data_IF_155643326438
#
_entry.id   IF_155643326438
#
_cell.length_a   1.000
_cell.length_b   1.000
_cell.length_c   1.000
_cell.angle_alpha   90.00
_cell.angle_beta   90.00
_cell.angle_gamma   90.00
#
_symmetry.space_group_name_H-M   'P 1'
#
loop_
_entity.id
_entity.type
_entity.pdbx_description
1 polymer ?
#
# COMPACT_ATOMS: atom_id res chain seq x y z
N UNK A 1 -7.79 -20.17 7.56
CA UNK A 1 -8.71 -19.16 7.33
C UNK A 1 -10.21 -18.77 7.42
N UNK A 2 -10.72 -18.97 6.20
CA UNK A 2 -12.22 -18.52 6.54
C UNK A 2 -13.07 -19.49 7.38
N UNK A 3 -12.83 -20.28 7.85
CA UNK A 3 -13.20 -21.23 8.85
C UNK A 3 -12.93 -20.70 10.20
N UNK A 4 -11.90 -20.13 10.39
CA UNK A 4 -11.67 -19.40 11.10
C UNK A 4 -12.29 -17.85 11.70
N UNK A 5 -11.87 -17.57 10.17
CA UNK A 5 -12.90 -16.10 10.08
C UNK A 5 -14.78 -16.18 11.08
N UNK A 6 -15.51 -17.47 10.35
CA UNK A 6 -16.33 -17.93 10.44
C UNK A 6 -16.49 -18.07 12.43
N UNK A 7 -15.86 -18.93 12.54
CA UNK A 7 -15.85 -19.30 14.28
C UNK A 7 -15.42 -17.96 14.85
N UNK A 8 -14.98 -16.94 14.77
CA UNK A 8 -14.55 -15.51 15.61
C UNK A 8 -15.88 -15.15 15.67
N UNK A 9 -17.05 -14.99 14.89
CA UNK A 9 -18.65 -14.27 14.87
C UNK A 9 -17.97 -12.86 14.45
N UNK A 10 -16.92 -12.82 14.24
CA UNK A 10 -17.23 -10.99 14.02
C UNK A 10 -16.63 -10.93 12.12
N UNK A 11 -17.45 -11.39 11.34
CA UNK A 11 -16.99 -11.76 9.60
C UNK A 11 -17.13 -9.82 9.67
N UNK A 12 -17.47 -9.41 9.88
CA UNK A 12 -17.34 -7.96 9.26
C UNK A 12 -16.34 -7.01 9.43
N UNK A 13 -15.54 -7.68 10.31
CA UNK A 13 -13.91 -7.30 10.98
C UNK A 13 -13.23 -7.42 9.87
N UNK A 14 -13.19 -8.53 8.83
CA UNK A 14 -12.07 -9.00 7.95
C UNK A 14 -11.82 -8.75 6.43
N UNK A 15 -11.36 -8.07 5.67
CA UNK A 15 -11.15 -8.35 4.35
C UNK A 15 -9.79 -9.26 4.33
N UNK A 16 -10.12 -9.91 2.94
CA UNK A 16 -9.47 -11.35 2.95
C UNK A 16 -8.10 -10.55 1.47
N UNK A 17 -6.89 -10.27 1.67
CA UNK A 17 -5.83 -10.30 0.81
C UNK A 17 -5.39 -11.37 0.32
N UNK A 18 -5.45 -12.35 -0.80
CA UNK A 18 -5.21 -13.75 -0.83
C UNK A 18 -3.56 -13.76 -0.85
N UNK A 19 -2.91 -12.36 -2.09
CA UNK A 19 -0.97 -12.97 -2.86
C UNK A 19 -1.26 -11.36 -2.44
N UNK A 20 -0.15 -11.00 -1.88
CA UNK A 20 1.31 -9.92 -1.86
C UNK A 20 2.26 -9.88 -2.85
N UNK A 21 2.34 -9.00 -3.52
CA UNK A 21 3.24 -8.36 -4.60
C UNK A 21 3.54 -9.84 -5.33
N UNK A 22 2.85 -10.38 -6.54
CA UNK A 22 3.13 -11.56 -7.00
C UNK A 22 4.08 -10.84 -8.24
N UNK A 23 4.69 -11.50 -8.60
CA UNK A 23 6.18 -11.62 -9.64
C UNK A 23 6.66 -12.56 -10.14
N UNK A 24 6.31 -12.87 -11.35
CA UNK A 24 6.74 -13.83 -12.10
C UNK A 24 8.49 -13.60 -13.31
N UNK A 25 8.62 -12.02 -13.51
CA UNK A 25 9.61 -11.68 -13.56
C UNK A 25 10.24 -11.36 -12.52
N UNK A 26 11.30 -11.76 -11.86
CA UNK A 26 12.06 -11.02 -10.33
C UNK A 26 12.50 -9.51 -10.99
N UNK A 27 13.71 -9.73 -11.98
CA UNK A 27 14.43 -8.24 -12.63
C UNK A 27 13.83 -7.12 -12.71
N UNK A 28 12.39 -7.24 -12.67
CA UNK A 28 11.29 -5.71 -12.71
C UNK A 28 10.55 -5.61 -11.44
N UNK A 29 10.79 -6.43 -10.92
CA UNK A 29 9.98 -6.11 -9.36
C UNK A 29 9.54 -4.60 -8.96
N UNK A 30 8.33 -4.45 -8.73
CA UNK A 30 7.80 -3.24 -8.27
C UNK A 30 7.83 -2.23 -9.67
N UNK A 31 7.43 -3.19 -10.48
CA UNK A 31 6.99 -2.85 -11.72
C UNK A 31 5.98 -3.23 -12.63
N UNK A 32 5.33 -3.04 -13.65
CA UNK A 32 4.53 -3.28 -14.73
C UNK A 32 4.89 -4.31 -15.14
N UNK A 33 6.63 -4.50 -15.49
CA UNK A 33 6.96 -5.28 -16.26
C UNK A 33 7.32 -6.60 -15.70
N UNK A 34 7.15 -6.55 -14.28
CA UNK A 34 7.13 -8.23 -12.89
C UNK A 34 6.28 -8.70 -13.76
N UNK A 35 5.24 -8.55 -14.07
CA UNK A 35 4.13 -9.56 -14.33
C UNK A 35 4.22 -10.00 -16.39
N UNK A 36 4.83 -11.03 -16.48
CA UNK A 36 4.59 -11.83 -18.26
C UNK A 36 2.98 -11.29 -18.33
N UNK A 37 2.50 -11.85 -19.61
CA UNK A 37 1.11 -11.41 -19.82
C UNK A 37 0.71 -12.97 -19.47
N UNK A 38 1.35 -14.00 -19.12
CA UNK A 38 0.46 -15.59 -18.91
C UNK A 38 0.54 -15.15 -17.49
N UNK A 39 1.61 -14.48 -16.37
CA UNK A 39 1.33 -14.21 -15.10
C UNK A 39 0.05 -13.73 -14.52
N UNK A 40 -0.44 -12.47 -15.50
CA UNK A 40 -1.76 -11.82 -15.73
C UNK A 40 -2.72 -12.67 -15.96
N UNK A 41 -2.94 -13.53 -16.56
CA UNK A 41 -3.95 -14.52 -16.70
C UNK A 41 -4.18 -15.19 -15.96
N UNK A 42 -3.15 -16.03 -15.39
CA UNK A 42 -3.08 -16.86 -13.63
C UNK A 42 -3.35 -15.79 -12.70
N UNK A 43 -3.00 -14.96 -12.54
CA UNK A 43 -3.48 -14.13 -11.44
C UNK A 43 -5.27 -13.97 -11.46
N UNK A 44 -5.42 -13.48 -12.78
CA UNK A 44 -6.87 -13.42 -12.89
C UNK A 44 -7.42 -14.48 -12.77
N UNK A 45 -7.47 -15.54 -13.17
CA UNK A 45 -7.91 -16.99 -12.61
C UNK A 45 -7.64 -16.93 -11.02
N UNK A 46 -6.99 -16.80 -10.98
CA UNK A 46 -6.73 -17.09 -8.97
C UNK A 46 -7.13 -16.28 -8.26
N UNK A 47 -7.38 -14.76 -8.20
CA UNK A 47 -8.57 -14.13 -8.06
C UNK A 47 -9.90 -14.12 -8.38
N UNK A 48 -9.76 -14.82 -9.37
CA UNK A 48 -11.60 -14.93 -9.59
C UNK A 48 -11.79 -16.37 -8.71
N UNK A 49 -10.86 -17.45 -8.69
CA UNK A 49 -10.93 -18.37 -7.49
C UNK A 49 -11.13 -17.99 -6.48
N UNK A 50 -10.31 -17.24 -5.95
CA UNK A 50 -10.52 -16.88 -4.43
C UNK A 50 -11.93 -15.96 -4.01
N UNK A 51 -12.44 -15.03 -5.05
CA UNK A 51 -13.83 -14.61 -4.81
C UNK A 51 -15.13 -15.76 -4.59
N UNK A 52 -14.92 -16.63 -6.02
CA UNK A 52 -15.50 -17.82 -5.35
C UNK A 52 -15.34 -18.60 -3.95
N UNK A 53 -14.67 -18.93 -3.59
CA UNK A 53 -14.54 -19.35 -2.34
C UNK A 53 -14.92 -18.62 -1.07
N UNK A 54 -14.12 -17.05 -0.98
CA UNK A 54 -14.74 -16.22 -0.53
C UNK A 54 -16.21 -16.07 -0.13
N UNK A 55 -17.32 -16.13 -1.19
CA UNK A 55 -19.01 -16.28 -1.46
C UNK A 55 -19.26 -17.39 -1.39
N UNK A 56 -18.49 -18.56 -1.29
CA UNK A 56 -18.98 -19.58 -0.38
C UNK A 56 -18.96 -19.88 0.84
N UNK A 57 -18.31 -19.16 1.49
CA UNK A 57 -18.22 -19.03 3.19
C UNK A 57 -19.52 -17.59 3.88
N UNK A 58 -19.47 -16.61 3.04
CA UNK A 58 -19.99 -15.44 3.54
C UNK A 58 -19.38 -14.02 1.89
N UNK A 59 -20.47 -14.22 0.75
CA UNK A 59 -20.27 -12.73 0.19
C UNK A 59 -19.88 -11.66 0.79
N UNK A 60 -20.18 -10.93 2.07
CA UNK A 60 -20.11 -10.05 2.73
C UNK A 60 -18.58 -9.26 3.14
N UNK A 61 -17.62 -10.46 3.16
CA UNK A 61 -16.25 -10.54 3.38
C UNK A 61 -15.26 -9.86 2.14
N UNK A 62 -14.87 -8.61 1.97
CA UNK A 62 -14.28 -8.38 0.86
C UNK A 62 -12.67 -9.02 0.56
N UNK A 63 -12.85 -8.97 -0.45
CA UNK A 63 -11.22 -9.62 -1.25
C UNK A 63 -10.45 -8.32 -1.35
N UNK A 64 -9.93 -7.87 -1.01
CA UNK A 64 -8.35 -6.65 -1.21
C UNK A 64 -7.45 -7.25 -2.26
N UNK A 65 -7.36 -6.97 -3.20
CA UNK A 65 -6.02 -7.56 -4.16
C UNK A 65 -4.99 -6.71 -4.46
N UNK A 66 -4.12 -6.87 -4.60
CA UNK A 66 -2.46 -6.44 -4.41
C UNK A 66 -2.54 -6.40 -5.50
N UNK A 67 -1.72 -4.62 -6.30
CA UNK A 67 -2.07 -4.50 -7.72
C UNK A 67 -0.82 -5.36 -8.39
N UNK A 68 0.25 -6.01 -8.24
CA UNK A 68 1.13 -6.70 -8.73
C UNK A 68 2.10 -5.46 -9.54
N UNK A 69 1.63 -4.30 -9.27
CA UNK A 69 2.58 -2.94 -9.63
C UNK A 69 1.49 -2.76 -11.12
N UNK A 70 0.61 -3.36 -11.18
CA UNK A 70 -0.05 -2.66 -12.70
C UNK A 70 -0.83 -1.30 -12.35
N UNK A 71 -1.09 -1.04 -11.46
CA UNK A 71 -2.20 -0.09 -10.95
C UNK A 71 -3.43 -0.44 -11.18
N UNK A 72 -4.49 0.37 -10.39
CA UNK A 72 -5.85 -0.21 -10.19
C UNK A 72 -6.84 -0.38 -11.61
N UNK A 73 -6.19 0.87 -12.20
CA UNK A 73 -7.00 1.20 -13.56
C UNK A 73 -6.85 -0.05 -14.69
N UNK A 74 -5.82 -0.72 -14.33
CA UNK A 74 -5.40 -2.05 -15.42
C UNK A 74 -6.17 -2.88 -14.95
N UNK A 75 -6.45 -3.36 -13.31
CA UNK A 75 -7.33 -4.65 -12.90
C UNK A 75 -8.76 -4.21 -13.00
N UNK A 76 -9.34 -3.18 -12.90
CA UNK A 76 -10.79 -2.70 -12.84
C UNK A 76 -11.14 -3.02 -13.50
N UNK A 77 -11.06 -2.77 -15.18
CA UNK A 77 -11.61 -3.36 -16.15
C UNK A 77 -12.13 -4.79 -16.32
N UNK A 78 -11.26 -5.70 -15.82
CA UNK A 78 -11.26 -7.21 -15.32
C UNK A 78 -12.44 -7.51 -14.47
N UNK A 79 -13.05 -7.06 -13.18
CA UNK A 79 -14.13 -7.00 -12.41
C UNK A 79 -15.46 -6.56 -12.78
N UNK A 80 -16.81 -7.15 -12.26
CA UNK A 80 -17.71 -6.35 -12.83
C UNK A 80 -17.91 -5.36 -11.29
N UNK A 81 -18.82 -4.60 -11.93
CA UNK A 81 -18.63 -3.05 -10.72
C UNK A 81 -19.46 -4.25 -9.34
N UNK A 82 -20.51 -5.52 -9.45
CA UNK A 82 -20.67 -5.86 -8.05
C UNK A 82 -19.79 -6.98 -7.23
N UNK A 83 -18.82 -7.00 -7.57
CA UNK A 83 -17.55 -7.83 -7.41
C UNK A 83 -17.14 -6.79 -5.85
N UNK A 84 -17.05 -7.74 -4.77
CA UNK A 84 -16.61 -7.17 -3.62
C UNK A 84 -15.21 -7.21 -2.87
N UNK A 85 -14.67 -6.44 -3.85
CA UNK A 85 -13.36 -6.20 -4.11
C UNK A 85 -12.40 -4.74 -3.45
N UNK A 86 -11.58 -4.49 -3.27
CA UNK A 86 -11.04 -3.02 -3.08
C UNK A 86 -9.49 -3.38 -3.90
N UNK A 87 -9.12 -2.52 -3.79
CA UNK A 87 -7.44 -3.16 -4.15
C UNK A 87 -6.42 -2.41 -3.12
N UNK A 88 -5.52 -2.88 -3.39
CA UNK A 88 -4.40 -2.79 -2.48
C UNK A 88 -3.20 -2.23 -3.22
N UNK A 89 -2.55 -1.09 -2.72
CA UNK A 89 -1.12 -0.33 -3.95
C UNK A 89 -0.39 -0.75 -2.87
N UNK A 90 1.00 -0.03 -3.65
CA UNK A 90 1.87 -0.27 -2.30
C UNK A 90 2.88 0.93 -3.16
N UNK A 91 3.22 2.02 -2.37
CA UNK A 91 4.04 3.10 -3.17
C UNK A 91 5.55 3.27 -2.06
N UNK A 92 6.21 3.59 -2.62
CA UNK A 92 7.66 3.42 -1.86
C UNK A 92 8.81 4.48 -2.53
N UNK A 93 9.14 5.03 -1.92
CA UNK A 93 10.37 6.06 -2.69
C UNK A 93 11.62 5.68 -2.14
N UNK A 94 12.03 4.76 -2.07
CA UNK A 94 13.36 4.26 -1.05
C UNK A 94 14.22 4.02 -1.77
N UNK A 95 13.51 3.23 -2.76
CA UNK A 95 14.20 2.45 -4.30
C UNK A 95 14.27 3.61 -6.09
N UNK A 96 13.40 4.74 -5.82
CA UNK A 96 13.50 5.51 -6.90
C UNK A 96 14.31 6.50 -6.55
N UNK A 97 15.50 6.65 -7.83
CA UNK A 97 17.21 7.00 -7.93
C UNK A 97 16.67 8.56 -7.83
N UNK A 98 15.73 9.12 -8.15
CA UNK A 98 15.52 10.56 -7.99
C UNK A 98 14.72 11.15 -6.61
N UNK A 99 14.44 10.25 -5.85
CA UNK A 99 13.67 10.71 -4.44
C UNK A 99 14.18 11.10 -3.30
N UNK A 100 14.40 12.47 -3.35
CA UNK A 100 14.82 12.85 -1.90
C UNK A 100 14.14 12.67 -0.45
N UNK A 101 14.49 13.32 0.83
CA UNK A 101 13.52 14.07 1.33
C UNK A 101 12.90 15.56 1.53
N UNK A 102 13.38 15.61 0.72
CA UNK A 102 12.77 17.38 0.19
C UNK A 102 11.30 17.42 -0.90
N UNK A 103 11.52 16.25 -2.13
CA UNK A 103 10.63 16.00 -3.05
C UNK A 103 9.67 15.02 -2.91
N UNK A 104 9.86 14.20 -2.32
CA UNK A 104 8.55 12.73 -1.99
C UNK A 104 7.31 13.30 -1.64
N UNK A 105 7.67 14.69 -0.62
CA UNK A 105 6.17 14.89 -0.35
C UNK A 105 5.23 15.98 -1.68
N UNK A 106 6.23 16.22 -2.76
CA UNK A 106 5.09 16.56 -3.97
C UNK A 106 5.09 15.61 -4.80
N UNK A 107 6.01 15.01 -5.32
CA UNK A 107 6.13 13.40 -5.80
C UNK A 107 4.85 12.47 -5.09
N UNK A 108 4.43 12.72 -4.10
CA UNK A 108 3.24 11.55 -3.58
C UNK A 108 1.69 12.65 -3.42
N UNK A 109 1.99 14.13 -3.63
CA UNK A 109 0.59 14.56 -4.37
C UNK A 109 0.41 14.10 -5.39
N UNK A 110 1.33 13.79 -6.30
CA UNK A 110 1.07 13.39 -7.62
C UNK A 110 0.23 12.30 -8.06
N UNK A 111 1.04 11.25 -6.79
CA UNK A 111 1.13 9.64 -7.16
C UNK A 111 -0.36 9.08 -6.78
N UNK A 112 -0.42 9.63 -5.92
CA UNK A 112 -1.77 8.82 -4.72
C UNK A 112 -3.44 9.10 -5.41
N UNK A 113 -3.19 10.61 -6.12
CA UNK A 113 -4.34 10.91 -7.00
C UNK A 113 -4.39 9.84 -8.36
N UNK A 114 -3.60 9.66 -8.83
CA UNK A 114 -3.15 8.68 -9.98
C UNK A 114 -3.63 7.33 -9.73
N UNK A 115 -3.17 6.78 -8.48
CA UNK A 115 -3.50 5.41 -8.31
C UNK A 115 -4.68 4.90 -7.70
N UNK A 116 -5.58 6.41 -7.31
CA UNK A 116 -6.84 5.72 -7.17
C UNK A 116 -7.67 5.29 -8.19
N UNK A 117 -7.18 5.51 -8.93
CA UNK A 117 -7.48 4.37 -10.48
C UNK A 117 -8.72 5.16 -10.88
N UNK A 118 -10.32 4.89 -11.59
CA UNK A 118 -11.54 5.18 -12.03
C UNK A 118 -12.56 5.03 -11.02
N UNK A 119 -12.24 4.62 -9.93
CA UNK A 119 -13.32 5.19 -8.79
C UNK A 119 -14.34 4.33 -9.13
N UNK A 120 -13.79 3.10 -9.96
CA UNK A 120 -15.42 2.05 -9.89
C UNK A 120 -15.28 1.08 -8.68
N UNK A 121 -13.70 0.97 -7.88
CA UNK A 121 -13.94 0.28 -6.60
C UNK A 121 -12.60 1.00 -5.63
N UNK A 122 -13.08 0.79 -4.22
CA UNK A 122 -12.29 1.52 -3.04
C UNK A 122 -11.06 1.10 -3.34
N UNK A 123 -9.71 2.02 -3.22
CA UNK A 123 -8.54 1.76 -3.11
C UNK A 123 -8.07 2.32 -1.97
N UNK A 124 -6.85 1.52 -1.18
CA UNK A 124 -5.96 1.34 0.17
C UNK A 124 -4.85 1.20 -0.13
N UNK A 125 -4.00 2.04 0.50
CA UNK A 125 -2.39 2.09 0.16
C UNK A 125 -1.64 1.15 1.39
N UNK A 126 -2.12 -0.35 1.09
CA UNK A 126 -1.52 -1.31 2.40
C UNK A 126 -0.21 -1.66 2.57
N UNK A 127 0.97 -0.31 1.54
CA UNK A 127 2.36 -0.67 2.21
C UNK A 127 2.89 0.77 1.45
N UNK A 128 3.28 1.56 2.89
CA UNK A 128 4.12 2.80 2.53
C UNK A 128 5.68 2.86 3.29
N UNK A 129 6.06 3.68 3.66
CA UNK A 129 7.07 4.27 4.70
C UNK A 129 7.62 5.41 4.15
N UNK A 130 8.40 6.13 5.01
CA UNK A 130 9.23 7.64 5.20
C UNK A 130 10.22 7.76 4.76
N UNK A 131 10.94 6.26 4.26
CA UNK A 131 12.58 6.93 3.37
C UNK A 131 12.31 7.38 2.52
N UNK A 132 13.17 8.15 1.65
CA UNK A 132 13.55 8.13 0.34
C UNK A 132 14.54 7.70 0.25
N UNK A 133 14.94 7.57 -1.40
CA UNK A 133 15.91 7.15 -1.55
C UNK A 133 17.63 7.82 -1.24
N UNK A 134 17.60 9.41 -0.99
CA UNK A 134 18.74 10.04 -1.02
C UNK A 134 18.45 10.85 -0.17
N UNK A 135 19.25 11.86 0.74
CA UNK A 135 18.78 13.04 1.44
C UNK A 135 18.17 12.76 2.71
N UNK A 136 18.01 12.22 3.08
CA UNK A 136 16.74 11.69 4.22
C UNK A 136 17.17 12.47 5.31
N UNK A 137 16.01 13.33 6.10
CA UNK A 137 16.11 13.96 7.70
C UNK A 137 15.19 13.78 8.70
N UNK A 138 15.70 13.40 9.87
CA UNK A 138 14.91 12.78 11.01
C UNK A 138 13.96 13.83 11.36
N UNK A 139 14.08 15.23 11.00
CA UNK A 139 12.76 16.57 11.20
C UNK A 139 11.97 15.74 10.43
N UNK A 140 12.63 15.78 8.67
CA UNK A 140 11.13 15.50 7.47
C UNK A 140 10.44 14.94 7.25
N UNK A 141 10.40 13.23 8.78
CA UNK A 141 9.74 12.30 8.84
C UNK A 141 8.21 12.78 9.16
N UNK A 142 7.94 14.01 9.91
CA UNK A 142 6.49 14.40 9.93
C UNK A 142 5.99 14.58 8.87
N UNK A 143 6.38 15.55 8.33
CA UNK A 143 5.93 16.32 7.49
C UNK A 143 5.94 15.36 6.55
N UNK A 144 6.69 14.27 6.04
CA UNK A 144 6.43 13.28 4.93
C UNK A 144 5.40 12.30 5.54
N UNK A 145 4.77 11.76 6.79
CA UNK A 145 4.05 11.08 7.16
C UNK A 145 2.44 11.79 7.04
N UNK A 146 2.47 13.67 7.82
CA UNK A 146 1.34 14.01 8.05
C UNK A 146 0.66 14.58 5.90
N UNK A 147 1.91 14.38 5.25
CA UNK A 147 1.61 14.32 3.73
C UNK A 147 0.75 13.01 3.12
N UNK A 148 1.56 11.82 3.59
CA UNK A 148 0.92 10.67 3.50
C UNK A 148 -1.12 10.19 3.77
N UNK A 149 -1.08 10.81 5.29
CA UNK A 149 -1.89 11.10 5.38
C UNK A 149 -3.15 11.65 5.38
N UNK A 150 -2.52 12.79 4.96
CA UNK A 150 -3.65 13.69 4.30
C UNK A 150 -4.20 13.41 2.72
N UNK A 151 -2.85 12.76 1.75
CA UNK A 151 -3.55 12.55 0.27
C UNK A 151 -4.34 11.04 0.69
N UNK A 152 -3.66 10.32 0.91
CA UNK A 152 -4.64 8.85 1.12
C UNK A 152 -5.68 9.03 2.04
N UNK A 153 -6.04 9.65 2.59
CA UNK A 153 -7.60 10.02 3.40
C UNK A 153 -8.25 11.09 2.18
N UNK A 154 -7.97 11.74 1.14
CA UNK A 154 -8.07 12.75 0.54
C UNK A 154 -8.53 11.93 -1.00
N UNK A 155 -7.86 10.98 -0.94
CA UNK A 155 -8.14 10.51 -2.91
C UNK A 155 -8.82 9.29 -2.77
N UNK A 156 -8.51 8.64 -1.63
CA UNK A 156 -8.30 6.83 -1.23
C UNK A 156 -9.23 6.39 0.09
N UNK A 157 -9.62 5.77 0.44
CA UNK A 157 -9.97 4.80 1.40
C UNK A 157 -8.95 4.91 3.08
N UNK A 158 -7.53 5.43 2.78
CA UNK A 158 -6.58 4.99 3.80
C UNK A 158 -5.55 4.43 3.48
N UNK A 159 -4.57 4.44 4.69
CA UNK A 159 -3.39 3.36 4.15
C UNK A 159 -2.81 2.91 5.23
N UNK A 160 -2.12 1.73 5.37
CA UNK A 160 -1.00 1.09 6.25
C UNK A 160 0.01 1.23 6.36
N UNK A 161 0.98 1.89 6.93
CA UNK A 161 2.37 2.18 7.43
C UNK A 161 3.17 0.44 7.56
N UNK A 162 4.12 0.04 6.55
CA UNK A 162 5.28 -0.47 6.79
C UNK A 162 6.25 0.07 7.84
N UNK A 163 6.28 -0.37 8.83
CA UNK A 163 5.64 -1.63 9.71
C UNK A 163 5.41 -1.02 11.14
N UNK A 164 4.38 -2.00 11.92
CA UNK A 164 4.46 -1.26 13.35
C UNK A 164 5.44 -1.46 14.02
N UNK A 165 6.45 -1.99 14.06
CA UNK A 165 8.10 -2.20 14.56
C UNK A 165 8.91 -2.90 13.30
N UNK A 166 10.08 -2.32 13.49
CA UNK A 166 11.31 -2.84 12.65
C UNK A 166 13.09 -2.22 13.82
N UNK A 167 13.27 -3.64 13.16
CA UNK A 167 14.28 -3.48 14.01
C UNK A 167 16.15 -3.42 13.51
N UNK A 168 15.73 -3.64 12.44
CA UNK A 168 17.23 -3.14 11.49
C UNK A 168 17.69 -1.91 11.42
N UNK A 169 19.33 -1.79 11.62
CA UNK A 169 19.76 -0.60 12.18
C UNK A 169 20.64 -0.39 10.46
N UNK A 170 20.24 -0.72 9.58
CA UNK A 170 21.44 -0.21 8.21
C UNK A 170 21.25 1.13 8.07
N UNK A 171 22.73 1.57 7.69
CA UNK A 171 22.67 3.03 7.61
C UNK A 171 21.79 3.25 5.74
N UNK A 172 21.28 4.52 6.09
CA UNK A 172 20.81 5.14 4.97
C UNK A 172 21.55 6.19 4.39
N UNK A 173 21.01 6.86 3.22
CA UNK A 173 21.77 8.07 2.88
C UNK A 173 21.05 8.82 3.50
N UNK A 174 21.45 10.26 4.05
CA UNK A 174 21.33 10.93 5.17
C UNK A 174 21.24 10.54 6.28
N UNK A 175 20.06 10.95 7.62
CA UNK A 175 20.04 11.07 8.67
C UNK A 175 19.67 9.75 9.36
N UNK A 176 20.00 9.31 10.33
CA UNK A 176 19.33 8.25 10.95
C UNK A 176 19.88 6.50 10.52
N UNK A 177 18.83 5.82 10.95
CA UNK A 177 19.20 4.23 10.24
C UNK A 177 17.89 3.95 9.69
N UNK A 178 17.56 2.82 8.95
CA UNK A 178 15.92 2.03 8.47
C UNK A 178 15.64 2.27 9.71
N UNK A 179 15.84 1.78 10.76
CA UNK A 179 14.65 1.82 12.22
C UNK A 179 14.01 3.31 12.00
N UNK A 180 14.76 4.54 12.00
CA UNK A 180 14.26 5.66 12.54
C UNK A 180 12.97 5.79 11.16
N UNK A 181 13.02 5.25 9.98
CA UNK A 181 11.91 5.44 8.73
C UNK A 181 11.13 4.38 8.67
N UNK A 182 10.94 3.08 9.18
CA UNK A 182 10.47 2.03 8.78
C UNK A 182 9.58 1.33 10.40
N UNK A 183 9.50 2.17 11.45
CA UNK A 183 9.10 1.70 12.54
C UNK A 183 8.41 2.70 13.11
N UNK A 184 7.01 2.81 12.80
CA UNK A 184 5.73 3.38 13.02
C UNK A 184 6.06 3.12 14.70
N UNK A 185 5.91 2.79 15.67
CA UNK A 185 5.97 2.71 16.89
C UNK A 185 6.99 3.61 17.60
N UNK A 186 8.39 4.13 16.76
CA UNK A 186 9.16 4.64 17.58
C UNK A 186 9.17 5.79 16.90
N UNK A 187 8.55 6.13 15.30
CA UNK A 187 7.95 7.62 14.86
C UNK A 187 6.80 8.06 15.76
N UNK A 188 6.24 7.46 16.50
CA UNK A 188 5.33 8.21 17.64
C UNK A 188 6.18 8.66 18.85
N UNK A 189 6.74 7.45 19.26
CA UNK A 189 8.17 8.15 20.65
C UNK A 189 8.61 9.18 20.16
N UNK A 190 9.51 9.57 18.80
CA UNK A 190 9.91 10.45 18.45
C UNK A 190 8.93 11.63 18.09
N UNK A 191 7.93 11.56 18.14
CA UNK A 191 7.30 12.41 18.21
C UNK A 191 6.76 12.96 16.72
N UNK A 192 7.55 12.26 15.39
CA UNK A 192 6.99 12.56 13.78
C UNK A 192 5.54 12.10 13.50
N UNK A 193 5.18 10.90 14.17
CA UNK A 193 3.53 10.49 14.26
C UNK A 193 3.17 11.34 15.36
N UNK A 194 1.98 12.21 14.90
CA UNK A 194 1.36 12.96 16.20
C UNK A 194 -0.60 12.24 15.86
N UNK A 195 -1.38 12.95 16.83
CA UNK A 195 -3.00 12.22 16.31
C UNK A 195 -3.28 13.44 15.64
N UNK A 196 -3.06 14.69 15.18
CA UNK A 196 -3.55 15.65 14.08
C UNK A 196 -2.34 15.64 13.05
N UNK A 197 -2.75 15.48 11.89
CA UNK A 197 -1.53 16.30 10.83
C UNK A 197 -2.13 17.93 11.30
N UNK A 198 -0.42 18.49 10.90
CA UNK A 198 0.09 19.91 11.31
C UNK A 198 0.80 20.89 10.70
N UNK A 199 1.20 19.47 9.43
CA UNK A 199 2.24 20.08 8.39
C UNK A 199 1.98 19.01 7.14
N UNK A 200 1.64 19.42 6.08
CA UNK A 200 0.98 18.63 5.08
C UNK A 200 1.29 19.37 3.70
N UNK A 201 1.91 18.79 2.81
CA UNK A 201 1.88 19.43 1.55
C UNK A 201 0.43 19.41 0.86
N UNK A 202 0.09 20.58 -0.02
CA UNK A 202 -1.24 20.59 -0.35
C UNK A 202 -1.58 21.41 -1.54
#
# INVERSE_FOLDING_TARGET
MLAWIQGTGHMSSFTISPINEPVDEPTAFASAAGMTPSGIEWLQKYFNGCLKRIAQVDKRIPMMIQDAFQGVSFWSSRFAKADNISFDTHIYFFANPNATSFNVPDGLCEQVPDAAGDGKFPVFIGEYSVQSQWINTLAGRKTFFDTWRYVSMSHMQGHSFWSWKFTKRSEIDGEGTLKDYWSYEDMIDDGAITTETTDSYS
#
